data_IF_409705818674
#
_entry.id   IF_409705818674
#
_cell.length_a   1.000
_cell.length_b   1.000
_cell.length_c   1.000
_cell.angle_alpha   90.00
_cell.angle_beta   90.00
_cell.angle_gamma   90.00
#
_symmetry.space_group_name_H-M   'P 1'
#
loop_
_entity.id
_entity.type
_entity.pdbx_description
1 polymer ?
#
# COMPACT_ATOMS: atom_id res chain seq x y z
N UNK A 1 -11.52 8.40 -0.27
CA UNK A 1 -10.60 8.66 0.64
C UNK A 1 -9.59 9.89 -0.18
N UNK A 2 -9.21 10.88 0.19
CA UNK A 2 -8.18 11.47 -1.26
C UNK A 2 -7.29 11.24 -0.78
N UNK A 3 -6.12 10.80 -2.01
CA UNK A 3 -4.84 10.25 -2.37
C UNK A 3 -3.79 11.33 -3.39
N UNK A 4 -2.85 11.19 -3.02
CA UNK A 4 -2.07 11.96 -4.56
C UNK A 4 -1.23 10.72 -4.84
N UNK A 5 -1.01 10.73 -6.29
CA UNK A 5 -0.25 9.57 -6.83
C UNK A 5 1.35 10.10 -6.58
N UNK A 6 2.14 9.39 -6.14
CA UNK A 6 3.47 9.16 -6.26
C UNK A 6 3.94 8.60 -7.38
N UNK A 7 3.64 7.68 -7.59
CA UNK A 7 4.39 7.04 -8.58
C UNK A 7 3.34 5.65 -9.16
N UNK A 8 3.13 5.00 -10.65
CA UNK A 8 2.25 3.72 -11.09
C UNK A 8 3.30 3.47 -12.12
N UNK A 9 2.51 2.06 -12.52
CA UNK A 9 3.14 1.23 -13.66
C UNK A 9 2.08 0.72 -13.81
N UNK A 10 2.33 -0.51 -14.81
CA UNK A 10 0.62 -1.27 -15.87
C UNK A 10 -0.04 -1.79 -14.85
N UNK A 11 0.57 -2.23 -13.85
CA UNK A 11 -0.65 -3.38 -12.65
C UNK A 11 -0.54 -2.45 -11.22
N UNK A 12 -0.08 -1.05 -10.95
CA UNK A 12 0.15 -0.93 -9.42
C UNK A 12 -0.01 0.60 -8.98
N UNK A 13 -0.13 1.07 -8.45
CA UNK A 13 -0.57 2.02 -8.24
C UNK A 13 0.06 2.82 -6.42
N UNK A 14 1.29 3.66 -6.28
CA UNK A 14 1.58 3.75 -5.08
C UNK A 14 1.52 5.30 -4.90
N UNK A 15 0.48 5.53 -3.75
CA UNK A 15 -0.50 6.49 -3.40
C UNK A 15 -0.14 7.31 -1.65
N UNK A 16 0.04 8.53 -1.21
CA UNK A 16 0.10 9.36 -0.07
C UNK A 16 -1.44 9.66 0.35
N UNK A 17 -1.96 9.27 1.29
CA UNK A 17 -3.30 9.20 1.57
C UNK A 17 -3.17 10.64 2.27
N UNK A 18 -3.82 11.82 1.51
CA UNK A 18 -3.92 13.42 2.28
C UNK A 18 -4.05 13.74 3.69
N UNK A 19 -4.67 13.13 4.25
CA UNK A 19 -5.30 12.24 6.18
C UNK A 19 -4.52 11.33 6.14
N UNK A 20 -2.95 11.39 6.65
CA UNK A 20 -2.15 10.23 6.97
C UNK A 20 -2.51 10.03 8.54
N UNK A 21 -2.28 8.97 9.04
CA UNK A 21 -2.50 8.73 10.44
C UNK A 21 -1.41 9.04 10.91
N UNK A 22 0.09 9.14 10.54
CA UNK A 22 1.71 8.84 10.69
C UNK A 22 2.42 9.79 9.35
N UNK A 23 3.36 10.67 9.71
CA UNK A 23 4.22 11.11 8.90
C UNK A 23 5.01 9.86 7.65
N UNK A 24 4.23 9.75 6.75
CA UNK A 24 5.26 8.84 5.78
C UNK A 24 4.22 7.65 5.08
N UNK A 25 3.22 7.71 5.61
CA UNK A 25 2.25 6.61 5.59
C UNK A 25 1.85 6.25 3.97
N UNK A 26 1.97 5.46 3.37
CA UNK A 26 2.25 5.04 1.50
C UNK A 26 1.00 3.98 1.62
N UNK A 27 0.23 3.78 0.65
CA UNK A 27 -0.84 3.08 0.44
C UNK A 27 -0.25 2.55 -1.29
N UNK A 28 -0.03 1.57 -1.21
CA UNK A 28 0.13 0.62 -2.33
C UNK A 28 -1.00 0.13 -2.84
N UNK A 29 -1.68 0.27 -4.58
CA UNK A 29 -2.99 -0.73 -4.61
C UNK A 29 -2.80 -1.26 -5.74
N UNK A 30 -3.37 -2.69 -6.18
CA UNK A 30 -3.46 -2.25 -7.79
C UNK A 30 -4.19 -1.78 -8.49
N UNK A 31 -3.85 -1.86 -9.82
CA UNK A 31 -4.51 -1.04 -11.04
C UNK A 31 -6.28 -2.24 -11.38
N UNK A 32 -5.93 -3.38 -11.42
CA UNK A 32 -7.17 -3.79 -11.34
C UNK A 32 -8.37 -3.53 -10.37
N UNK A 33 -9.16 -3.72 -10.47
CA UNK A 33 -10.24 -3.72 -9.17
C UNK A 33 -10.45 -5.24 -8.37
N UNK A 34 -9.30 -5.53 -7.79
CA UNK A 34 -9.72 -6.47 -6.82
C UNK A 34 -10.07 -6.13 -4.98
N UNK A 35 -11.02 -6.91 -5.11
CA UNK A 35 -11.82 -6.20 -3.28
C UNK A 35 -10.85 -6.93 -2.47
N UNK A 36 -10.58 -8.46 -2.33
CA UNK A 36 -9.73 -9.02 -1.23
C UNK A 36 -8.42 -9.95 -1.57
N UNK A 37 -7.32 -9.71 -0.68
CA UNK A 37 -6.47 -10.62 -0.93
C UNK A 37 -6.39 -12.06 -1.53
N UNK A 38 -7.26 -12.90 -1.27
CA UNK A 38 -7.51 -14.08 -1.86
C UNK A 38 -7.83 -14.19 -3.30
N UNK A 39 -7.96 -12.80 -3.97
CA UNK A 39 -8.52 -12.53 -5.29
C UNK A 39 -7.52 -12.10 -6.21
N UNK A 40 -6.09 -11.87 -4.94
CA UNK A 40 -5.13 -11.47 -6.28
C UNK A 40 -3.71 -12.29 -6.49
N UNK A 41 -3.71 -12.25 -8.02
CA UNK A 41 -2.84 -13.34 -8.77
C UNK A 41 -0.95 -12.96 -7.67
N UNK A 42 -1.10 -14.08 -7.40
CA UNK A 42 0.74 -14.47 -7.08
C UNK A 42 1.38 -13.52 -7.35
N UNK A 43 1.60 -13.92 -8.77
CA UNK A 43 2.14 -12.26 -9.56
C UNK A 43 2.85 -11.45 -9.42
N UNK A 44 1.28 -10.76 -9.17
CA UNK A 44 0.98 -9.08 -8.71
C UNK A 44 0.94 -8.94 -7.10
N UNK A 45 0.52 -10.10 -6.52
CA UNK A 45 1.29 -9.94 -4.80
C UNK A 45 2.93 -9.82 -4.59
N UNK A 46 3.09 -10.52 -5.10
CA UNK A 46 4.70 -10.50 -5.06
C UNK A 46 5.47 -9.31 -5.65
N UNK A 47 4.61 -8.76 -6.94
CA UNK A 47 5.22 -7.64 -7.11
C UNK A 47 4.91 -6.17 -6.08
N UNK A 48 3.45 -6.37 -5.86
CA UNK A 48 3.16 -5.96 -4.76
C UNK A 48 3.85 -5.50 -3.11
N UNK A 49 4.65 -6.50 -2.59
CA UNK A 49 5.58 -6.70 -2.07
C UNK A 49 6.70 -6.08 -1.94
N UNK A 50 7.24 -6.65 -3.12
CA UNK A 50 8.63 -5.87 -3.41
C UNK A 50 8.28 -4.54 -3.40
N UNK A 51 7.20 -3.95 -3.78
CA UNK A 51 7.49 -2.39 -3.65
C UNK A 51 7.42 -2.11 -2.39
N UNK A 52 6.35 -2.72 -1.69
CA UNK A 52 6.49 -2.10 -0.04
C UNK A 52 7.48 -2.40 0.06
N UNK A 53 8.75 -3.04 0.10
CA UNK A 53 9.83 -3.83 1.00
C UNK A 53 10.60 -2.48 0.53
N UNK A 54 10.90 -1.77 -0.59
CA UNK A 54 11.69 -0.75 -1.08
C UNK A 54 11.08 0.53 -0.41
N UNK A 55 9.18 0.77 -0.73
CA UNK A 55 9.26 1.79 0.13
C UNK A 55 8.93 2.06 1.50
N UNK A 56 8.99 0.80 2.57
CA UNK A 56 9.70 0.73 3.30
C UNK A 56 11.23 1.05 3.93
N UNK A 57 11.76 0.46 3.28
CA UNK A 57 13.46 1.18 3.29
C UNK A 57 13.75 2.65 2.99
N UNK A 58 13.38 2.99 1.89
CA UNK A 58 13.02 4.56 1.51
C UNK A 58 12.66 5.40 2.61
N UNK A 59 11.24 4.71 2.94
CA UNK A 59 10.75 5.65 4.19
C UNK A 59 12.02 5.59 5.89
N UNK A 60 12.81 4.81 6.01
CA UNK A 60 13.21 3.92 7.03
C UNK A 60 14.59 5.10 6.89
N UNK A 61 14.74 5.13 5.64
CA UNK A 61 16.67 5.82 5.28
C UNK A 61 16.23 7.49 5.37
N UNK A 62 14.80 7.77 5.08
CA UNK A 62 14.39 9.35 4.68
C UNK A 62 14.36 9.96 6.04
N UNK A 63 12.90 9.53 6.88
CA UNK A 63 12.41 9.84 7.91
C UNK A 63 13.65 9.10 8.99
N UNK A 64 14.08 8.54 9.31
CA UNK A 64 15.11 8.12 10.44
C UNK A 64 13.90 7.26 11.20
N UNK A 65 13.01 6.82 10.84
CA UNK A 65 12.40 6.16 11.84
C UNK A 65 12.65 4.78 12.15
N UNK A 66 12.41 4.10 13.32
CA UNK A 66 13.25 2.53 13.91
C UNK A 66 12.65 1.14 12.74
N UNK A 67 11.58 1.84 11.96
CA UNK A 67 10.94 0.37 11.68
C UNK A 67 9.46 1.40 11.15
N UNK A 68 8.85 0.24 10.28
CA UNK A 68 7.72 0.55 9.28
C UNK A 68 7.13 -0.43 9.97
N UNK A 69 5.42 -0.17 9.32
CA UNK A 69 4.43 -1.33 9.77
C UNK A 69 3.90 -1.69 8.38
N UNK A 70 3.50 -3.13 8.01
CA UNK A 70 2.73 -3.36 7.05
C UNK A 70 1.26 -3.73 7.45
N UNK A 71 0.34 -3.22 6.71
CA UNK A 71 -1.09 -3.23 6.94
C UNK A 71 -1.53 -3.57 5.86
N UNK A 72 -2.45 -4.95 5.88
CA UNK A 72 -3.87 -5.09 5.11
C UNK A 72 -5.29 -5.30 6.03
N UNK A 73 -5.68 -4.72 5.61
CA UNK A 73 -7.30 -4.75 5.73
C UNK A 73 -7.96 -5.66 4.94
N UNK A 74 -8.34 -6.14 5.50
CA UNK A 74 -8.75 -7.70 4.34
C UNK A 74 -9.92 -8.00 4.79
N UNK A 75 -11.52 -7.07 3.87
CA UNK A 75 -12.38 -7.22 4.14
C UNK A 75 -13.04 -6.35 5.39
N UNK A 76 -14.20 -6.05 5.05
CA UNK A 76 -15.25 -4.56 5.97
C UNK A 76 -14.82 -4.91 7.15
N UNK A 77 -15.28 -5.68 7.36
CA UNK A 77 -15.23 -6.17 9.30
C UNK A 77 -13.65 -5.71 9.60
N UNK A 78 -12.45 -6.31 8.68
CA UNK A 78 -11.27 -5.78 9.45
C UNK A 78 -11.13 -4.36 9.20
N UNK A 79 -11.49 -3.48 8.83
CA UNK A 79 -11.77 -2.25 8.79
C UNK A 79 -11.14 -1.53 7.49
N UNK A 80 -11.46 -2.46 5.97
CA UNK A 80 -11.39 -2.04 4.96
C UNK A 80 -12.87 -1.08 3.93
N UNK A 81 -11.48 -0.18 3.71
CA UNK A 81 -12.61 1.22 3.36
C UNK A 81 -13.18 1.16 2.14
N UNK A 82 -12.15 0.40 0.89
CA UNK A 82 -12.29 0.35 -0.30
C UNK A 82 -12.12 -0.69 -0.83
N UNK A 83 -10.89 -0.88 -2.40
CA UNK A 83 -10.45 -2.20 -2.18
C UNK A 83 -9.32 -2.92 -1.87
N UNK A 84 -8.43 -3.89 -2.38
CA UNK A 84 -7.50 -4.64 -2.20
C UNK A 84 -6.12 -3.79 -1.66
N UNK A 85 -5.61 -3.42 -0.80
CA UNK A 85 -4.31 -2.32 -0.81
C UNK A 85 -3.46 -3.10 0.32
N UNK A 86 -2.37 -2.58 0.40
CA UNK A 86 -1.03 -3.02 1.29
C UNK A 86 -1.01 -1.39 1.99
N UNK A 87 -1.31 -1.24 3.20
CA UNK A 87 -0.64 0.04 4.03
C UNK A 87 1.01 -0.05 4.55
N UNK A 88 1.56 0.97 4.77
CA UNK A 88 3.02 1.40 4.95
C UNK A 88 2.83 2.51 6.09
#
# INVERSE_FOLDING_TARGET
METELITQDEDIMVLVPRKAIVPGQIIIAPIQDIVVLEQVPDALLQKMMQIANKMSSLLFETLKCHGTNILIQNGVAAGQINKFSINI
#
